data_IF_765801612790
#
_entry.id   IF_765801612790
#
_cell.length_a   1.000
_cell.length_b   1.000
_cell.length_c   1.000
_cell.angle_alpha   90.00
_cell.angle_beta   90.00
_cell.angle_gamma   90.00
#
_symmetry.space_group_name_H-M   'P 1'
#
loop_
_entity.id
_entity.type
_entity.pdbx_description
1 polymer ?
#
# COMPACT_ATOMS: atom_id res chain seq x y z
N UNK A 1 15.38 19.07 1.26
CA UNK A 1 15.46 18.56 0.21
C UNK A 1 16.58 17.24 0.94
N UNK A 2 16.66 15.75 0.12
CA UNK A 2 17.35 14.93 0.68
C UNK A 2 17.98 14.27 -0.48
N UNK A 3 19.18 13.49 -0.59
CA UNK A 3 19.73 12.65 -1.15
C UNK A 3 19.16 11.15 -1.21
N UNK A 4 19.04 10.81 -2.31
CA UNK A 4 18.05 9.24 -2.07
C UNK A 4 19.21 7.96 -2.50
N UNK A 5 20.37 8.20 -2.15
CA UNK A 5 21.50 7.21 -2.31
C UNK A 5 21.81 6.66 -1.38
N UNK A 6 21.84 5.35 -1.85
CA UNK A 6 21.88 3.89 -0.73
C UNK A 6 22.93 3.99 0.59
N UNK A 7 24.01 4.46 0.35
CA UNK A 7 25.19 4.89 1.36
C UNK A 7 24.80 5.91 2.28
N UNK A 8 24.18 6.38 1.89
CA UNK A 8 23.79 7.72 3.46
C UNK A 8 22.67 6.68 4.37
N UNK A 9 21.93 5.87 4.07
CA UNK A 9 20.77 5.37 4.74
C UNK A 9 21.13 4.42 5.03
N UNK A 10 22.56 3.60 4.84
CA UNK A 10 22.78 2.13 5.14
C UNK A 10 23.78 2.35 6.66
N UNK A 11 22.62 2.57 7.16
CA UNK A 11 23.16 2.12 8.96
C UNK A 11 22.66 0.93 9.41
N UNK A 12 22.12 0.91 11.26
CA UNK A 12 21.32 -0.05 11.58
C UNK A 12 19.92 -0.04 11.23
N UNK A 13 19.24 -0.91 11.27
CA UNK A 13 18.00 -0.73 10.85
C UNK A 13 17.22 -0.33 12.31
N UNK A 14 16.13 0.78 11.65
CA UNK A 14 15.70 1.84 12.49
C UNK A 14 14.62 0.91 13.27
N UNK A 15 14.37 1.48 15.25
CA UNK A 15 13.42 0.67 15.32
C UNK A 15 12.14 0.93 14.80
N UNK A 16 11.88 -0.30 14.32
CA UNK A 16 10.61 -0.49 13.91
C UNK A 16 9.53 -1.72 14.37
N UNK A 17 8.11 -1.37 15.11
CA UNK A 17 7.48 -1.81 16.09
C UNK A 17 6.34 -3.11 14.88
N UNK A 18 6.38 -4.40 15.58
CA UNK A 18 5.86 -5.27 14.59
C UNK A 18 4.55 -4.59 14.09
N UNK A 19 3.87 -4.44 12.97
CA UNK A 19 2.82 -3.83 12.62
C UNK A 19 1.52 -4.59 13.30
N UNK A 20 0.78 -4.08 14.18
CA UNK A 20 -0.74 -4.40 14.49
C UNK A 20 -1.93 -3.57 13.33
N UNK A 21 -3.32 -5.35 13.17
CA UNK A 21 -3.65 -5.12 12.31
C UNK A 21 -4.83 -4.63 13.83
N UNK A 22 -5.52 -3.58 13.70
CA UNK A 22 -6.46 -2.97 14.87
C UNK A 22 -8.15 -2.67 14.01
N UNK A 23 -8.17 -2.51 12.79
CA UNK A 23 -9.52 -2.89 12.05
C UNK A 23 -9.15 -3.74 11.28
N UNK A 24 -10.39 -4.55 10.28
CA UNK A 24 -10.60 -4.84 8.99
C UNK A 24 -12.17 -4.83 8.39
N UNK A 25 -12.25 -3.94 7.23
CA UNK A 25 -12.90 -3.47 6.62
C UNK A 25 -13.57 -4.17 4.99
N UNK A 26 -14.58 -4.15 4.72
CA UNK A 26 -14.71 -3.98 3.04
C UNK A 26 -15.08 -3.01 2.49
N UNK A 27 -15.05 -2.37 1.25
CA UNK A 27 -15.38 -1.92 0.74
C UNK A 27 -16.14 -2.43 -0.69
N UNK A 28 -17.60 -2.09 -0.39
CA UNK A 28 -18.32 -2.03 -1.23
C UNK A 28 -18.30 -1.71 -3.04
N UNK A 29 -19.11 -2.56 -3.61
CA UNK A 29 -19.10 -2.00 -5.25
C UNK A 29 -19.53 -0.40 -5.74
N UNK A 30 -20.14 0.22 -4.22
CA UNK A 30 -20.40 1.93 -4.74
C UNK A 30 -19.49 2.27 -3.46
N UNK A 31 -18.09 1.88 -3.06
CA UNK A 31 -17.40 2.55 -2.74
C UNK A 31 -17.83 2.86 -0.40
N UNK A 32 -18.71 1.97 -0.31
CA UNK A 32 -19.00 2.52 1.16
C UNK A 32 -18.25 1.15 1.77
N UNK A 33 -17.95 1.79 3.40
CA UNK A 33 -17.14 1.09 4.00
C UNK A 33 -17.95 0.04 5.02
N UNK A 34 -17.79 -1.11 4.87
CA UNK A 34 -18.61 -1.84 5.42
C UNK A 34 -17.52 -2.61 6.84
N UNK A 35 -17.64 -2.31 8.21
CA UNK A 35 -17.03 -3.03 9.04
C UNK A 35 -16.86 -4.35 9.23
N UNK A 36 -15.59 -4.84 9.59
CA UNK A 36 -15.69 -6.55 9.65
C UNK A 36 -15.40 -7.24 8.36
N UNK A 37 -15.44 -8.37 8.59
CA UNK A 37 -14.87 -9.25 7.48
C UNK A 37 -15.96 -9.21 6.11
N UNK A 38 -16.94 -8.62 5.77
CA UNK A 38 -17.61 -8.96 4.83
C UNK A 38 -16.81 -8.83 3.70
N UNK A 39 -16.91 -9.60 2.30
CA UNK A 39 -16.34 -9.43 1.16
C UNK A 39 -15.06 -9.65 1.27
N UNK A 40 -14.33 -10.03 2.64
CA UNK A 40 -13.62 -10.72 2.88
C UNK A 40 -12.94 -12.22 1.95
N UNK A 41 -11.75 -12.14 1.27
CA UNK A 41 -11.71 -13.50 0.54
C UNK A 41 -11.03 -14.47 1.03
N UNK A 42 -11.42 -15.99 1.22
CA UNK A 42 -10.69 -16.88 1.47
C UNK A 42 -9.64 -17.68 0.90
N UNK A 43 -8.19 -17.96 1.36
CA UNK A 43 -7.59 -18.69 0.49
C UNK A 43 -7.62 -20.42 0.18
N UNK A 44 -7.93 -20.15 -0.87
CA UNK A 44 -7.99 -22.19 -0.96
C UNK A 44 -6.81 -22.54 -0.56
N UNK A 45 -7.32 -24.03 -0.16
CA UNK A 45 -6.42 -25.21 -0.31
C UNK A 45 -5.45 -24.89 -1.39
N UNK A 46 -3.83 -25.13 -1.16
CA UNK A 46 -3.31 -26.21 -2.39
C UNK A 46 -2.00 -26.82 -2.25
N UNK A 47 -1.47 -27.43 -2.81
CA UNK A 47 -0.33 -28.21 -3.16
C UNK A 47 1.04 -27.20 -3.09
N UNK A 48 2.24 -26.91 -2.18
CA UNK A 48 3.48 -25.98 -2.23
C UNK A 48 3.50 -26.48 -3.54
N UNK A 49 3.99 -26.11 -4.49
CA UNK A 49 5.02 -26.32 -5.97
C UNK A 49 4.16 -27.34 -6.48
N UNK A 50 2.57 -27.45 -6.21
CA UNK A 50 2.07 -28.48 -7.08
C UNK A 50 1.75 -27.73 -8.50
N UNK A 51 1.33 -29.05 -9.05
CA UNK A 51 1.36 -28.47 -10.71
C UNK A 51 -0.24 -28.13 -10.72
N UNK A 52 -0.46 -26.84 -11.98
CA UNK A 52 -1.27 -25.92 -12.03
C UNK A 52 -1.61 -25.92 -13.36
N UNK A 53 -3.22 -25.71 -13.99
CA UNK A 53 -3.32 -25.05 -15.45
C UNK A 53 -4.09 -23.82 -15.18
N UNK A 54 -4.15 -22.98 -14.69
CA UNK A 54 -4.62 -22.11 -14.50
C UNK A 54 -4.49 -20.73 -15.71
N UNK A 55 -5.92 -20.79 -16.19
CA UNK A 55 -5.61 -20.22 -17.45
C UNK A 55 -5.92 -18.57 -17.48
N UNK A 56 -4.84 -18.00 -16.85
CA UNK A 56 -5.16 -16.49 -16.54
C UNK A 56 -5.76 -15.25 -17.94
N UNK A 57 -6.27 -15.93 -18.65
CA UNK A 57 -7.09 -15.08 -19.79
C UNK A 57 -8.21 -15.34 -19.58
N UNK A 58 -9.11 -16.23 -19.19
CA UNK A 58 -10.51 -16.48 -19.24
C UNK A 58 -11.01 -15.26 -18.03
N UNK A 59 -12.15 -14.66 -19.08
CA UNK A 59 -13.30 -13.79 -18.25
C UNK A 59 -12.34 -12.39 -18.81
N UNK A 60 -11.29 -12.09 -19.56
CA UNK A 60 -10.97 -10.71 -19.63
C UNK A 60 -11.69 -9.77 -20.46
N UNK A 61 -12.71 -10.19 -21.10
CA UNK A 61 -13.88 -9.70 -22.25
C UNK A 61 -15.07 -9.15 -21.22
N UNK A 62 -15.22 -9.74 -20.08
CA UNK A 62 -15.97 -9.33 -19.02
C UNK A 62 -15.72 -8.67 -17.90
N UNK A 63 -14.47 -8.32 -17.99
CA UNK A 63 -13.70 -7.96 -16.73
C UNK A 63 -14.15 -6.58 -16.27
N UNK A 64 -14.48 -6.38 -14.57
CA UNK A 64 -15.24 -4.91 -14.11
C UNK A 64 -13.88 -4.58 -13.24
N UNK A 65 -13.41 -3.56 -13.93
CA UNK A 65 -12.09 -2.57 -13.13
C UNK A 65 -13.17 -1.99 -12.29
N UNK A 66 -11.95 -1.29 -11.46
CA UNK A 66 -12.45 0.13 -10.42
C UNK A 66 -11.84 0.93 -11.10
N UNK A 67 -12.76 2.37 -10.89
CA UNK A 67 -12.68 3.60 -11.54
C UNK A 67 -11.87 4.36 -10.12
N UNK A 68 -10.55 4.33 -9.75
CA UNK A 68 -9.77 4.83 -8.91
C UNK A 68 -8.84 6.08 -9.14
N UNK A 69 -9.22 6.62 -10.02
CA UNK A 69 -8.59 7.86 -10.68
C UNK A 69 -8.55 8.97 -9.53
N UNK A 70 -9.70 8.89 -8.76
CA UNK A 70 -9.78 10.10 -7.52
C UNK A 70 -10.01 10.12 -6.78
N UNK A 71 -9.70 8.80 -5.86
CA UNK A 71 -10.72 8.10 -4.78
C UNK A 71 -9.84 8.42 -3.22
N UNK A 72 -8.46 8.71 -3.88
CA UNK A 72 -7.39 9.64 -2.78
C UNK A 72 -6.99 8.77 -0.87
N UNK A 73 -7.43 9.06 -0.49
CA UNK A 73 -7.82 9.05 0.76
C UNK A 73 -9.33 8.33 1.49
N UNK A 74 -10.27 8.62 0.11
CA UNK A 74 -11.91 8.96 0.50
C UNK A 74 -12.18 7.49 1.38
N UNK A 75 -11.43 6.46 1.14
CA UNK A 75 -11.98 5.05 1.80
C UNK A 75 -11.29 5.04 3.15
N UNK A 76 -10.30 5.26 3.05
CA UNK A 76 -9.42 5.53 4.63
C UNK A 76 -10.04 6.19 5.66
N UNK A 77 -10.61 7.24 5.06
CA UNK A 77 -11.94 8.63 5.89
C UNK A 77 -12.80 8.18 6.02
N UNK A 78 -13.68 7.68 4.73
CA UNK A 78 -14.87 6.50 5.26
C UNK A 78 -14.97 5.95 6.28
N UNK A 79 -13.67 4.67 6.59
CA UNK A 79 -13.32 4.07 7.47
C UNK A 79 -13.35 4.73 9.11
N UNK A 80 -12.44 5.55 9.19
CA UNK A 80 -12.48 6.60 10.12
C UNK A 80 -13.96 7.11 10.63
N UNK A 81 -14.42 7.98 9.92
CA UNK A 81 -15.75 7.77 10.29
C UNK A 81 -16.83 7.04 10.64
N UNK A 82 -16.93 5.98 10.34
CA UNK A 82 -17.39 4.67 10.85
C UNK A 82 -17.47 4.57 12.27
N UNK A 83 -16.26 4.68 12.70
CA UNK A 83 -15.29 4.37 14.04
C UNK A 83 -16.69 5.40 15.09
N UNK A 84 -17.13 6.07 14.58
CA UNK A 84 -17.68 7.37 15.76
C UNK A 84 -19.08 7.64 15.05
N UNK A 85 -20.05 8.53 16.13
CA UNK A 85 -20.90 9.11 15.58
C UNK A 85 -20.70 10.31 15.32
N UNK A 86 -20.99 11.09 14.19
CA UNK A 86 -20.49 12.92 14.29
C UNK A 86 -20.51 13.94 15.26
N UNK A 87 -19.36 13.99 15.33
CA UNK A 87 -18.80 15.18 16.64
C UNK A 87 -18.68 13.99 17.99
N UNK A 88 -18.63 12.69 17.97
CA UNK A 88 -18.46 11.68 19.10
C UNK A 88 -16.82 11.55 19.17
N UNK A 89 -16.25 11.83 18.17
CA UNK A 89 -14.87 11.58 19.28
C UNK A 89 -13.28 12.91 17.97
N UNK A 90 -12.30 12.84 18.13
CA UNK A 90 -11.61 13.85 17.50
C UNK A 90 -10.70 12.69 16.38
N UNK A 91 -10.08 12.98 15.56
CA UNK A 91 -9.29 12.33 14.69
C UNK A 91 -8.47 11.70 15.19
N UNK A 92 -7.40 12.17 15.98
CA UNK A 92 -6.65 11.77 17.09
C UNK A 92 -6.61 10.34 17.91
N UNK A 93 -8.26 10.41 18.22
CA UNK A 93 -8.07 9.27 19.03
C UNK A 93 -8.44 8.10 18.02
N UNK A 94 -9.26 8.03 16.95
CA UNK A 94 -9.64 7.47 15.97
C UNK A 94 -8.53 6.91 15.04
N UNK A 95 -7.93 7.49 15.29
CA UNK A 95 -6.63 7.15 14.31
C UNK A 95 -5.20 6.20 15.60
N UNK A 96 -5.74 6.29 16.60
CA UNK A 96 -5.27 5.80 18.06
C UNK A 96 -3.73 6.52 18.12
N UNK A 97 -3.85 7.54 18.45
CA UNK A 97 -2.88 8.55 18.53
C UNK A 97 -1.84 8.51 17.40
N UNK A 98 -2.04 8.12 16.35
CA UNK A 98 -0.88 8.03 15.32
C UNK A 98 -0.52 9.61 14.91
N UNK A 99 0.32 9.97 14.47
CA UNK A 99 1.00 11.43 14.28
C UNK A 99 1.09 11.45 12.44
N UNK A 100 0.74 10.35 11.66
CA UNK A 100 0.84 10.16 10.42
C UNK A 100 -0.13 9.16 10.12
N UNK A 101 -1.09 9.62 9.43
CA UNK A 101 -1.68 8.81 8.38
C UNK A 101 -1.85 8.62 6.98
N UNK A 102 -1.90 7.24 6.49
CA UNK A 102 -1.86 7.19 4.60
C UNK A 102 -2.11 5.90 4.29
N UNK A 103 -1.84 5.57 3.11
CA UNK A 103 -2.04 4.13 2.53
C UNK A 103 -0.65 3.33 2.83
N UNK A 104 -0.51 2.22 2.92
CA UNK A 104 0.48 1.30 2.45
C UNK A 104 1.36 1.47 1.28
N UNK A 105 0.91 1.85 0.63
CA UNK A 105 1.34 2.26 -1.08
C UNK A 105 2.82 3.48 -0.54
N UNK A 106 2.28 4.56 -0.16
CA UNK A 106 2.81 5.17 -0.05
C UNK A 106 4.21 5.08 0.72
N UNK A 107 4.31 4.18 1.95
CA UNK A 107 5.05 4.09 2.64
C UNK A 107 6.25 2.95 2.22
N UNK A 108 5.30 2.00 1.05
CA UNK A 108 6.32 1.09 0.16
C UNK A 108 6.58 1.70 -0.89
N UNK A 109 6.22 3.13 -1.43
CA UNK A 109 7.05 3.60 -3.01
C UNK A 109 7.83 4.58 -1.98
N UNK A 110 8.03 5.17 -1.13
CA UNK A 110 9.24 5.92 -0.37
C UNK A 110 10.31 4.84 -0.02
N UNK A 111 9.47 3.95 0.83
CA UNK A 111 11.06 2.86 0.68
C UNK A 111 11.32 2.18 -0.02
N UNK A 112 11.10 2.41 -1.40
CA UNK A 112 11.92 1.23 -2.25
C UNK A 112 12.85 2.28 -3.33
N UNK A 113 12.37 3.56 -2.92
CA UNK A 113 13.23 4.72 -3.90
C UNK A 113 14.23 4.61 -4.00
N UNK A 114 15.48 4.40 -2.68
CA UNK A 114 16.82 4.35 -2.52
C UNK A 114 17.03 3.23 -4.09
N UNK A 115 16.57 2.35 -4.25
CA UNK A 115 16.73 1.34 -5.28
C UNK A 115 15.89 1.04 -6.53
N UNK A 116 14.80 1.29 -6.04
CA UNK A 116 13.79 1.69 -7.45
C UNK A 116 14.04 3.24 -7.94
N UNK A 117 14.95 3.80 -8.08
CA UNK A 117 14.93 4.96 -8.65
C UNK A 117 14.82 5.47 -9.66
N UNK A 118 14.00 4.87 -10.48
CA UNK A 118 13.45 5.37 -12.04
C UNK A 118 12.02 5.68 -11.70
N UNK A 119 11.18 5.58 -10.82
CA UNK A 119 9.58 5.90 -10.87
C UNK A 119 9.42 7.36 -9.96
N UNK A 120 9.29 7.97 -11.04
CA UNK A 120 8.73 9.27 -10.06
C UNK A 120 7.60 9.33 -9.06
N UNK A 121 7.26 10.06 -8.32
CA UNK A 121 6.32 10.00 -6.97
C UNK A 121 5.94 11.49 -6.66
N UNK A 122 4.82 12.05 -6.11
CA UNK A 122 4.68 13.14 -5.25
C UNK A 122 3.43 12.74 -4.52
N UNK A 123 3.45 13.06 -3.58
CA UNK A 123 2.82 13.52 -1.87
C UNK A 123 2.33 14.73 -2.07
N UNK A 124 0.67 14.83 -1.62
CA UNK A 124 0.56 16.01 -0.63
C UNK A 124 0.68 15.51 0.52
N UNK A 125 1.23 16.13 1.66
CA UNK A 125 0.95 16.03 3.17
C UNK A 125 0.32 17.26 4.02
N UNK A 126 -0.73 17.15 4.41
CA UNK A 126 -1.21 18.16 4.95
C UNK A 126 -1.70 17.83 6.61
N UNK A 127 -0.93 18.82 7.61
CA UNK A 127 -1.27 18.37 8.97
C UNK A 127 -3.60 18.99 9.49
N UNK A 128 -3.75 18.57 9.90
CA UNK A 128 -5.21 18.92 10.73
C UNK A 128 -4.87 18.27 12.38
N UNK A 129 -5.17 19.53 13.32
CA UNK A 129 -4.29 19.34 14.51
C UNK A 129 -3.56 18.60 14.66
N UNK A 130 -3.15 17.73 15.58
CA UNK A 130 -2.13 16.67 15.85
C UNK A 130 -1.67 15.34 15.02
N UNK A 131 -2.45 15.01 13.74
CA UNK A 131 -2.72 13.83 12.87
C UNK A 131 -1.84 15.09 11.18
N UNK A 132 -0.90 14.19 10.47
CA UNK A 132 -0.68 14.57 8.73
C UNK A 132 -0.63 13.09 8.15
N UNK A 133 -1.91 13.33 7.18
CA UNK A 133 -2.30 12.65 6.42
C UNK A 133 -1.64 12.86 5.14
N UNK A 134 -1.03 11.70 4.41
CA UNK A 134 0.08 11.72 3.39
C UNK A 134 -0.94 11.49 2.12
N UNK A 135 -1.26 11.86 1.54
CA UNK A 135 -1.85 11.43 -0.03
C UNK A 135 -1.00 11.43 -1.20
N UNK A 136 -0.85 10.18 -1.78
CA UNK A 136 -0.54 10.00 -3.02
C UNK A 136 -1.17 10.60 -4.26
N UNK A 137 -0.38 11.28 -5.12
CA UNK A 137 -1.13 12.24 -6.45
C UNK A 137 -0.17 11.35 -7.67
N UNK A 138 -0.81 10.94 -8.64
CA UNK A 138 0.15 10.79 -9.94
C UNK A 138 0.54 11.98 -10.42
N UNK A 139 1.77 11.40 -10.70
CA UNK A 139 2.97 12.49 -11.47
C UNK A 139 2.59 12.65 -13.13
N UNK A 140 3.24 13.48 -13.77
CA UNK A 140 2.41 13.65 -15.65
C UNK A 140 3.21 12.46 -15.88
N UNK A 141 4.43 11.90 -15.40
CA UNK A 141 5.03 10.29 -16.14
C UNK A 141 4.12 9.45 -15.93
N UNK A 142 3.48 9.12 -14.16
CA UNK A 142 2.86 7.82 -14.27
C UNK A 142 1.16 8.14 -15.27
N UNK A 143 0.99 9.36 -15.60
CA UNK A 143 -0.69 9.52 -16.56
C UNK A 143 0.14 8.86 -17.76
N UNK A 144 0.80 9.48 -18.42
CA UNK A 144 1.54 9.43 -19.64
C UNK A 144 1.38 7.65 -19.73
N UNK A 145 2.06 7.54 -19.05
CA UNK A 145 2.61 5.83 -18.81
C UNK A 145 1.13 4.84 -18.85
N UNK A 146 0.78 5.40 -18.03
CA UNK A 146 -1.07 5.00 -17.68
C UNK A 146 -1.52 5.14 -19.39
N UNK A 147 -1.89 6.05 -19.70
CA UNK A 147 -2.52 6.40 -21.28
C UNK A 147 -1.61 5.63 -22.55
N UNK A 148 -0.17 5.09 -22.04
CA UNK A 148 0.79 4.83 -22.80
C UNK A 148 0.59 3.33 -22.78
N UNK A 149 0.04 2.31 -21.88
CA UNK A 149 -0.41 0.91 -21.64
C UNK A 149 -1.18 0.56 -23.02
N UNK A 150 0.21 -0.82 -23.25
CA UNK A 150 -0.09 -2.06 -24.44
C UNK A 150 -1.29 -2.64 -23.82
N UNK A 151 -2.35 -3.39 -24.32
CA UNK A 151 -2.99 -4.30 -24.87
C UNK A 151 -2.26 -5.54 -23.83
N UNK A 152 -1.03 -5.57 -24.11
CA UNK A 152 -0.30 -6.59 -23.11
C UNK A 152 0.00 -6.30 -21.61
N UNK A 153 -0.10 -4.75 -21.48
CA UNK A 153 0.22 -4.56 -20.04
C UNK A 153 -0.86 -4.47 -19.50
N UNK A 154 -2.25 -4.55 -20.21
CA UNK A 154 -3.40 -4.34 -19.58
C UNK A 154 -3.70 -5.59 -19.13
N UNK A 155 -3.18 -6.77 -19.83
CA UNK A 155 -3.62 -8.26 -19.39
C UNK A 155 -2.41 -8.50 -18.70
N UNK A 156 -1.30 -8.28 -18.44
CA UNK A 156 -0.60 -8.68 -17.22
C UNK A 156 -1.36 -7.64 -15.80
N UNK A 157 -2.05 -6.87 -16.18
CA UNK A 157 -2.87 -6.59 -15.08
C UNK A 157 -3.72 -6.92 -14.61
N UNK A 158 -4.73 -7.32 -15.45
CA UNK A 158 -5.65 -8.56 -14.93
C UNK A 158 -5.13 -10.04 -14.86
N UNK A 159 -4.12 -10.17 -15.07
CA UNK A 159 -3.23 -11.92 -14.81
C UNK A 159 -3.43 -11.72 -13.25
N UNK A 160 -3.46 -10.88 -12.35
CA UNK A 160 -3.08 -10.61 -11.22
C UNK A 160 -4.29 -10.93 -9.96
N UNK A 161 -5.70 -10.20 -10.28
CA UNK A 161 -6.93 -10.31 -10.20
C UNK A 161 -7.36 -11.95 -10.68
N UNK A 162 -7.33 -11.53 -11.74
CA UNK A 162 -7.43 -13.57 -12.29
C UNK A 162 -6.85 -14.86 -11.54
N UNK A 163 -5.63 -14.69 -11.12
CA UNK A 163 -5.35 -15.50 -10.62
C UNK A 163 -5.59 -15.39 -8.29
N UNK A 164 -5.86 -14.19 -8.18
CA UNK A 164 -6.80 -14.41 -7.17
C UNK A 164 -8.06 -15.00 -6.96
N UNK A 165 -8.92 -14.86 -7.84
CA UNK A 165 -10.25 -15.77 -8.25
C UNK A 165 -10.06 -17.25 -8.63
N UNK A 166 -8.55 -17.54 -8.84
CA UNK A 166 -8.24 -19.15 -8.57
C UNK A 166 -7.86 -19.74 -7.35
N UNK A 167 -7.82 -19.10 -6.59
CA UNK A 167 -7.08 -18.52 -5.19
C UNK A 167 -8.10 -18.88 -4.34
N UNK A 168 -8.84 -17.87 -4.25
CA UNK A 168 -10.09 -17.77 -3.00
C UNK A 168 -11.43 -18.19 -3.61
N UNK A 169 -12.16 -18.13 -2.86
CA UNK A 169 -13.37 -18.29 -1.84
C UNK A 169 -14.14 -17.17 -1.44
N UNK A 170 -15.67 -17.30 -1.46
CA UNK A 170 -16.40 -16.72 -0.57
C UNK A 170 -16.63 -16.62 0.86
N UNK A 171 -16.49 -18.03 1.53
CA UNK A 171 -16.36 -18.68 2.40
C UNK A 171 -15.46 -19.96 2.59
N UNK A 172 -14.94 -19.91 4.14
CA UNK A 172 -13.97 -20.56 3.86
C UNK A 172 -14.30 -22.05 3.84
N UNK A 173 -13.55 -23.02 2.75
CA UNK A 173 -13.38 -24.23 2.86
C UNK A 173 -14.42 -24.42 1.40
N UNK A 174 -14.97 -22.94 1.11
CA UNK A 174 -15.73 -23.65 -0.33
C UNK A 174 -14.77 -23.53 -1.32
N UNK A 175 -15.21 -23.59 -2.92
CA UNK A 175 -14.83 -23.49 -3.84
C UNK A 175 -14.57 -22.22 -4.76
N UNK A 176 -13.71 -22.25 -5.62
CA UNK A 176 -13.64 -20.90 -6.54
C UNK A 176 -14.13 -20.83 -7.46
N UNK A 177 -15.32 -19.53 -7.75
CA UNK A 177 -16.11 -19.58 -8.76
C UNK A 177 -15.29 -18.51 -9.94
N UNK A 178 -14.72 -19.54 -10.63
CA UNK A 178 -13.92 -19.14 -11.42
C UNK A 178 -14.36 -18.40 -13.10
N UNK A 179 -15.37 -18.49 -13.27
CA UNK A 179 -16.76 -18.59 -14.24
C UNK A 179 -16.89 -17.29 -14.76
N UNK A 180 -17.54 -16.53 -12.76
CA UNK A 180 -18.29 -15.48 -12.94
C UNK A 180 -16.71 -14.13 -13.53
N UNK A 181 -17.40 -13.13 -13.94
CA UNK A 181 -16.52 -12.07 -14.43
C UNK A 181 -15.77 -11.94 -13.18
N UNK A 182 -14.66 -11.58 -13.50
CA UNK A 182 -13.74 -10.75 -12.13
C UNK A 182 -14.02 -9.37 -12.02
N UNK A 183 -14.22 -8.98 -10.86
CA UNK A 183 -14.91 -7.43 -10.25
C UNK A 183 -14.29 -7.17 -9.32
N UNK A 184 -12.93 -5.99 -9.61
CA UNK A 184 -12.44 -5.69 -8.67
C UNK A 184 -12.98 -4.19 -8.26
N UNK A 185 -14.21 -4.26 -7.88
CA UNK A 185 -14.97 -2.73 -6.90
C UNK A 185 -15.07 -3.29 -5.83
N UNK A 186 -15.26 -4.01 -5.47
CA UNK A 186 -15.00 -4.89 -3.93
C UNK A 186 -13.94 -5.32 -3.62
N UNK A 187 -13.49 -4.76 -2.66
CA UNK A 187 -12.33 -4.64 -1.45
C UNK A 187 -12.47 -5.24 -0.61
N UNK A 188 -11.26 -5.97 0.36
CA UNK A 188 -10.58 -6.14 1.63
C UNK A 188 -9.65 -5.58 2.41
N UNK A 189 -9.89 -4.70 3.24
CA UNK A 189 -9.01 -3.81 3.87
C UNK A 189 -8.61 -4.21 5.09
N UNK A 190 -7.36 -3.66 5.54
CA UNK A 190 -6.79 -3.66 7.20
C UNK A 190 -6.15 -2.45 7.36
N UNK A 191 -6.72 -2.10 8.85
CA UNK A 191 -5.65 -0.95 9.10
C UNK A 191 -5.01 -1.34 10.09
N UNK A 192 -3.59 -0.91 10.16
CA UNK A 192 -2.36 -1.13 11.05
C UNK A 192 -1.89 -0.02 11.28
N UNK A 193 -1.45 -0.42 12.50
CA UNK A 193 -0.73 0.63 13.23
C UNK A 193 0.54 0.52 13.87
N UNK A 194 1.39 1.45 13.97
CA UNK A 194 2.96 1.05 14.20
C UNK A 194 3.88 2.16 14.89
N UNK A 195 5.23 2.28 14.93
CA UNK A 195 5.96 3.21 15.29
C UNK A 195 7.39 3.26 15.17
N UNK A 196 7.66 4.15 14.62
CA UNK A 196 9.34 3.98 13.56
C UNK A 196 10.11 5.07 14.50
N UNK A 197 11.32 4.57 14.76
CA UNK A 197 12.20 5.53 15.27
C UNK A 197 12.89 6.61 14.68
N UNK A 198 12.83 8.20 14.81
CA UNK A 198 13.49 9.02 13.95
C UNK A 198 14.71 8.86 13.81
N UNK A 199 15.13 8.85 12.45
CA UNK A 199 16.92 9.52 12.48
C UNK A 199 17.18 10.48 14.03
N UNK A 200 17.67 10.33 14.63
CA UNK A 200 18.46 11.45 15.88
C UNK A 200 17.74 11.30 16.74
N UNK A 201 16.56 10.80 16.89
CA UNK A 201 15.71 11.22 17.79
C UNK A 201 15.97 10.53 19.28
N UNK A 202 17.03 10.15 19.49
CA UNK A 202 17.32 9.42 20.67
C UNK A 202 16.24 8.15 21.26
N UNK A 203 15.56 7.35 20.86
CA UNK A 203 14.75 6.87 21.02
C UNK A 203 12.98 7.18 21.03
N UNK A 204 13.16 8.68 20.25
CA UNK A 204 11.65 9.56 19.78
C UNK A 204 11.53 8.49 18.66
N UNK A 205 9.76 8.21 18.56
CA UNK A 205 8.99 7.65 17.41
C UNK A 205 8.32 8.36 17.02
N UNK A 206 8.08 8.11 15.59
CA UNK A 206 5.91 8.77 15.04
C UNK A 206 5.76 7.47 15.07
N UNK A 207 4.40 7.68 15.19
CA UNK A 207 3.45 6.69 15.23
C UNK A 207 2.78 7.08 14.22
N UNK A 208 2.50 5.53 13.32
CA UNK A 208 1.60 5.45 11.83
C UNK A 208 0.94 4.67 12.11
N UNK A 209 -0.24 5.26 11.23
CA UNK A 209 -1.31 4.56 10.86
C UNK A 209 -1.56 4.17 9.71
N UNK A 210 -1.92 3.16 9.05
CA UNK A 210 -2.05 2.73 7.36
C UNK A 210 -3.21 2.09 7.48
N UNK A 211 -4.10 2.34 5.97
CA UNK A 211 -4.78 1.17 5.47
C UNK A 211 -3.92 0.81 4.33
N UNK A 212 -4.04 -0.77 4.76
CA UNK A 212 -3.69 -1.72 3.28
C UNK A 212 -4.98 -2.88 2.60
N UNK A 213 -5.15 -3.04 1.39
CA UNK A 213 -6.12 -3.84 0.45
C UNK A 213 -4.77 -4.99 1.16
N UNK A 214 -5.76 -6.42 0.97
CA UNK A 214 -5.57 -7.85 1.13
C UNK A 214 -5.85 -8.44 0.41
N UNK A 215 -5.45 -9.56 -0.16
CA UNK A 215 -6.14 -10.02 -0.99
C UNK A 215 -6.81 -11.43 -0.84
N UNK A 216 -6.62 -11.93 0.64
CA UNK A 216 -7.21 -12.81 1.27
C UNK A 216 -7.17 -13.27 2.28
N UNK A 217 -7.65 -14.12 3.49
CA UNK A 217 -7.15 -14.71 4.45
C UNK A 217 -7.68 -16.07 4.09
N UNK A 218 -5.84 -16.30 5.06
CA UNK A 218 -6.04 -18.24 5.07
C UNK A 218 -6.79 -18.93 6.21
N UNK A 219 -6.71 -20.19 6.26
CA UNK A 219 -7.78 -20.72 7.57
C UNK A 219 -7.43 -20.39 9.43
N UNK A 220 -6.46 -20.13 9.25
CA UNK A 220 -6.19 -19.81 10.41
C UNK A 220 -6.46 -18.06 10.78
N UNK A 221 -6.95 -17.58 10.02
CA UNK A 221 -6.93 -16.13 10.10
C UNK A 221 -5.95 -15.18 9.60
N UNK A 222 -4.88 -15.93 9.16
CA UNK A 222 -3.71 -14.97 8.76
C UNK A 222 -3.97 -14.21 7.32
N UNK A 223 -3.88 -12.80 7.16
CA UNK A 223 -3.81 -12.03 6.31
C UNK A 223 -2.73 -12.88 5.40
N UNK A 224 -3.34 -12.58 4.06
CA UNK A 224 -2.16 -13.32 2.56
C UNK A 224 -2.17 -12.75 1.61
N UNK A 225 -1.22 -12.05 0.82
CA UNK A 225 -0.71 -11.64 -0.11
C UNK A 225 -0.27 -12.37 -1.35
N UNK A 226 -0.79 -12.22 -2.41
CA UNK A 226 -1.03 -12.77 -3.82
C UNK A 226 0.04 -12.14 -5.13
N UNK A 227 1.01 -12.74 -5.95
CA UNK A 227 1.60 -12.44 -6.63
C UNK A 227 1.10 -13.43 -7.70
N UNK A 228 1.49 -13.21 -9.22
CA UNK A 228 2.10 -13.57 -10.49
C UNK A 228 3.76 -13.29 -10.77
N UNK A 229 4.54 -14.91 -11.10
CA UNK A 229 5.74 -13.94 -11.59
C UNK A 229 5.67 -14.90 -12.44
N UNK A 230 6.44 -14.53 -13.77
CA UNK A 230 6.94 -15.23 -14.90
C UNK A 230 7.65 -16.40 -14.50
N UNK A 231 7.54 -17.22 -14.79
CA UNK A 231 8.10 -18.76 -14.78
C UNK A 231 8.75 -19.24 -12.97
N UNK A 232 10.05 -18.40 -12.75
CA UNK A 232 10.31 -18.26 -11.66
C UNK A 232 11.12 -17.20 -11.07
N UNK A 233 11.75 -17.00 -10.01
CA UNK A 233 12.55 -15.79 -9.45
C UNK A 233 13.81 -15.66 -9.49
N UNK A 234 13.89 -15.39 -10.58
CA UNK A 234 15.15 -15.07 -11.26
C UNK A 234 15.68 -14.08 -11.98
N UNK A 235 16.80 -13.45 -12.22
CA UNK A 235 17.47 -12.42 -12.89
C UNK A 235 16.43 -11.12 -12.56
N UNK A 236 15.71 -10.26 -13.42
CA UNK A 236 15.26 -8.81 -13.05
C UNK A 236 14.68 -9.07 -11.80
N UNK A 237 13.72 -10.33 -11.85
CA UNK A 237 12.75 -10.54 -10.02
C UNK A 237 13.51 -9.77 -8.96
N UNK A 238 14.58 -9.74 -8.60
CA UNK A 238 15.71 -9.71 -7.71
C UNK A 238 16.16 -8.42 -7.62
N UNK A 239 16.11 -8.16 -8.79
CA UNK A 239 16.35 -6.31 -8.46
C UNK A 239 15.18 -5.16 -8.49
N UNK A 240 13.86 -5.76 -9.40
CA UNK A 240 13.23 -4.73 -9.76
C UNK A 240 11.74 -5.01 -8.91
N UNK A 241 11.62 -6.29 -8.38
CA UNK A 241 10.50 -6.83 -8.27
C UNK A 241 10.47 -7.17 -6.80
N UNK A 242 11.55 -7.83 -6.13
CA UNK A 242 11.61 -8.33 -4.94
C UNK A 242 11.40 -7.53 -3.64
N UNK A 243 11.72 -6.05 -3.76
CA UNK A 243 11.99 -5.13 -2.95
C UNK A 243 10.60 -4.49 -2.37
N UNK A 244 9.55 -4.17 -3.71
CA UNK A 244 8.30 -4.35 -3.84
C UNK A 244 7.81 -5.18 -2.96
N UNK A 245 7.75 -6.43 -2.74
CA UNK A 245 7.24 -7.40 -2.78
C UNK A 245 7.24 -7.56 -1.41
N UNK A 246 8.22 -7.10 -0.72
CA UNK A 246 9.03 -7.24 0.68
C UNK A 246 8.66 -6.24 1.05
N UNK A 247 8.18 -4.79 0.89
CA UNK A 247 7.85 -3.91 1.73
C UNK A 247 6.23 -4.16 1.87
N UNK A 248 5.89 -4.38 0.49
CA UNK A 248 4.45 -4.29 0.85
C UNK A 248 3.90 -5.30 2.11
N UNK A 249 4.30 -6.45 2.00
CA UNK A 249 4.37 -7.36 3.31
C UNK A 249 4.89 -7.21 4.65
N UNK A 250 5.76 -7.08 4.53
CA UNK A 250 6.91 -6.61 5.65
C UNK A 250 5.72 -5.42 6.33
N UNK A 251 5.35 -4.26 5.69
CA UNK A 251 4.79 -3.32 6.62
C UNK A 251 3.44 -4.25 6.97
N UNK A 252 2.74 -4.89 6.72
CA UNK A 252 1.61 -5.40 7.49
C UNK A 252 1.77 -6.73 8.16
N UNK A 253 3.26 -7.02 8.40
CA UNK A 253 3.51 -8.15 9.42
C UNK A 253 3.58 -9.31 8.67
N UNK A 254 3.30 -9.60 7.28
CA UNK A 254 3.47 -10.99 6.73
C UNK A 254 4.21 -11.80 6.88
N UNK A 255 4.52 -12.80 6.68
CA UNK A 255 5.98 -13.96 7.06
C UNK A 255 6.28 -14.62 5.51
N UNK A 256 5.14 -14.69 4.55
CA UNK A 256 5.30 -15.28 2.70
C UNK A 256 4.06 -14.80 2.07
N UNK A 257 4.48 -14.67 0.95
CA UNK A 257 3.72 -14.65 -0.52
C UNK A 257 3.23 -15.73 -1.04
N UNK A 258 2.25 -16.35 -1.42
CA UNK A 258 1.53 -16.81 -2.59
C UNK A 258 1.70 -16.48 -3.64
N UNK A 259 2.58 -17.51 -4.65
CA UNK A 259 2.81 -17.00 -5.94
C UNK A 259 2.45 -17.89 -6.98
N UNK A 260 1.93 -17.51 -7.97
CA UNK A 260 1.22 -18.13 -9.50
C UNK A 260 2.40 -18.17 -10.39
N UNK A 261 3.41 -18.75 -10.92
CA UNK A 261 4.29 -19.28 -11.44
C UNK A 261 4.01 -19.98 -12.88
N UNK A 262 3.62 -18.61 -13.96
CA UNK A 262 3.05 -18.30 -15.37
C UNK A 262 4.22 -18.65 -16.04
N UNK A 263 3.72 -19.06 -17.50
CA UNK A 263 4.20 -18.87 -18.58
C UNK A 263 4.03 -17.61 -18.68
N UNK A 264 4.79 -17.04 -20.64
CA UNK A 264 4.51 -15.88 -21.38
C UNK A 264 2.86 -15.79 -22.12
N UNK A 265 2.44 -16.91 -22.15
CA UNK A 265 0.63 -17.02 -22.51
C UNK A 265 -0.33 -16.79 -21.53
N UNK A 266 0.39 -16.78 -20.09
CA UNK A 266 -0.73 -16.37 -19.09
C UNK A 266 -1.59 -17.63 -18.20
N UNK A 267 -0.63 -19.00 -18.52
CA UNK A 267 -0.97 -20.41 -17.90
C UNK A 267 0.37 -20.39 -16.53
N UNK A 268 -0.69 -20.35 -15.47
CA UNK A 268 0.27 -20.67 -14.20
C UNK A 268 0.38 -22.62 -14.08
N UNK A 269 2.01 -22.38 -14.37
CA UNK A 269 1.71 -23.94 -14.11
C UNK A 269 2.44 -24.64 -13.15
N UNK A 270 2.35 -23.62 -11.96
CA UNK A 270 2.64 -24.05 -10.32
C UNK A 270 1.97 -22.75 -9.46
N UNK A 271 1.64 -23.27 -8.25
CA UNK A 271 1.70 -22.00 -7.16
C UNK A 271 2.49 -22.85 -6.20
N UNK A 272 3.31 -21.64 -5.47
CA UNK A 272 4.13 -21.76 -4.21
C UNK A 272 4.30 -20.78 -3.52
N UNK A 273 5.58 -20.51 -2.83
CA UNK A 273 5.75 -19.11 -1.73
C UNK A 273 7.17 -19.09 -1.41
N UNK A 274 7.22 -17.85 -1.40
CA UNK A 274 8.09 -16.92 -0.89
C UNK A 274 8.31 -16.62 0.53
N UNK A 275 9.21 -16.45 1.15
CA UNK A 275 9.33 -16.36 2.60
C UNK A 275 10.29 -14.97 2.31
N UNK A 276 9.41 -13.93 2.93
CA UNK A 276 10.05 -12.73 3.07
C UNK A 276 11.21 -12.67 3.47
N UNK A 277 11.94 -13.76 4.65
CA UNK A 277 12.90 -13.56 4.79
C UNK A 277 13.97 -14.76 3.77
N UNK A 278 13.62 -15.07 3.17
CA UNK A 278 14.21 -15.16 1.64
C UNK A 278 14.41 -14.42 0.48
N UNK A 279 13.46 -13.47 0.48
CA UNK A 279 13.78 -12.30 -0.37
C UNK A 279 14.48 -11.23 -0.17
N UNK A 280 14.33 -11.03 1.43
CA UNK A 280 16.27 -10.30 1.97
C UNK A 280 17.17 -10.68 1.77
N UNK A 281 17.35 -12.44 2.65
CA UNK A 281 18.44 -12.99 2.26
C UNK A 281 18.97 -13.37 0.71
N UNK A 282 18.19 -13.56 -0.67
CA UNK A 282 18.91 -13.45 -1.91
C UNK A 282 19.06 -12.57 -2.28
N UNK A 283 18.30 -11.38 -1.76
CA UNK A 283 18.40 -9.58 -2.43
C UNK A 283 20.46 -9.07 -1.36
N UNK A 284 20.74 -9.64 -1.53
CA UNK A 284 22.05 -9.42 -0.50
C UNK A 284 22.64 -8.99 -1.76
N UNK A 285 23.49 -7.52 -1.72
CA UNK A 285 23.98 -6.90 -2.73
C UNK A 285 23.22 -6.18 -3.41
N UNK A 286 22.06 -6.06 -3.66
CA UNK A 286 20.36 -5.53 -4.61
C UNK A 286 20.02 -4.78 -3.50
N UNK A 287 19.31 -4.91 -2.84
CA UNK A 287 18.96 -3.99 -1.49
C UNK A 287 19.09 -4.01 -0.38
N UNK A 288 18.64 -3.44 0.71
CA UNK A 288 18.96 -3.90 2.22
C UNK A 288 17.92 -3.24 2.70
N UNK A 289 17.11 -3.92 3.75
CA UNK A 289 15.46 -3.60 4.38
C UNK A 289 16.51 -2.21 5.58
N UNK A 290 17.16 -2.43 5.88
CA UNK A 290 17.84 -1.12 7.11
C UNK A 290 17.37 0.52 6.25
N UNK A 291 18.11 0.54 4.84
CA UNK A 291 18.20 1.36 3.85
C UNK A 291 16.70 1.37 3.50
N UNK A 292 15.74 1.12 3.45
CA UNK A 292 14.51 1.02 2.90
C UNK A 292 13.98 1.58 4.00
N UNK A 293 13.91 1.13 5.48
CA UNK A 293 13.16 2.04 6.61
C UNK A 293 13.88 3.09 7.07
N UNK A 294 15.52 3.06 7.21
CA UNK A 294 15.75 4.40 7.35
C UNK A 294 15.61 5.76 6.77
N UNK A 295 15.39 5.47 5.52
CA UNK A 295 14.62 6.57 4.20
C UNK A 295 13.15 6.51 4.71
N UNK A 296 12.41 5.58 4.42
CA UNK A 296 11.09 5.90 5.76
C UNK A 296 11.11 7.01 6.58
N UNK A 297 11.55 6.70 7.34
CA UNK A 297 12.08 7.38 8.72
C UNK A 297 12.68 9.16 8.67
N UNK A 298 13.33 8.79 7.60
CA UNK A 298 13.84 10.14 6.84
C UNK A 298 12.77 11.08 6.42
N UNK A 299 12.29 10.64 5.64
CA UNK A 299 10.95 11.21 4.67
C UNK A 299 9.90 11.50 5.47
N UNK A 300 9.35 11.04 6.57
CA UNK A 300 8.02 11.40 7.30
C UNK A 300 8.67 12.47 8.22
N UNK A 301 10.16 12.36 9.52
CA UNK A 301 10.47 13.25 9.72
C UNK A 301 10.71 14.40 9.19
N UNK A 302 11.21 14.09 7.69
CA UNK A 302 11.16 15.77 6.71
C UNK A 302 9.73 16.40 6.78
N UNK A 303 8.55 15.39 6.54
CA UNK A 303 7.87 16.02 6.86
C UNK A 303 7.02 16.35 7.98
N UNK A 304 7.19 15.59 8.56
CA UNK A 304 6.90 15.99 10.26
C UNK A 304 7.59 17.70 10.49
N UNK A 305 8.69 17.55 10.56
CA UNK A 305 9.39 19.06 10.72
C UNK A 305 8.85 20.22 9.75
N UNK A 306 8.61 20.22 8.48
CA UNK A 306 7.74 20.87 7.47
C UNK A 306 6.57 21.03 7.98
N UNK A 307 6.21 20.70 8.75
CA UNK A 307 4.70 20.75 9.52
C UNK A 307 4.21 20.76 11.01
N UNK A 308 5.02 21.56 11.52
CA UNK A 308 4.89 21.83 12.90
C UNK A 308 3.99 21.99 13.77
N UNK A 309 3.47 21.39 14.97
CA UNK A 309 1.89 21.76 15.91
C UNK A 309 2.20 23.27 15.53
N UNK A 310 0.66 23.69 16.05
CA UNK A 310 0.17 25.13 15.75
C UNK A 310 0.92 25.83 15.00
N UNK A 311 0.85 25.09 13.85
CA UNK A 311 0.62 26.00 12.65
C UNK A 311 -0.34 27.00 12.51
N UNK A 312 -0.46 28.15 12.14
CA UNK A 312 -2.03 28.89 12.17
C UNK A 312 -2.78 28.40 10.71
N UNK A 313 -2.17 27.95 9.77
CA UNK A 313 -2.96 27.75 8.63
C UNK A 313 -2.89 26.10 8.06
N UNK A 314 -2.86 25.36 9.14
CA UNK A 314 -3.09 23.66 8.94
C UNK A 314 -1.77 23.26 7.35
N UNK A 315 -0.93 24.38 7.71
CA UNK A 315 0.30 23.29 7.25
C UNK A 315 0.23 22.53 5.86
N UNK A 316 0.56 22.60 4.90
CA UNK A 316 0.42 21.70 3.58
C UNK A 316 1.84 21.56 2.79
N UNK A 317 2.35 20.48 2.24
CA UNK A 317 3.58 20.21 1.65
C UNK A 317 3.15 19.15 0.61
N UNK A 318 3.90 19.49 -0.67
CA UNK A 318 4.47 18.43 -1.97
C UNK A 318 5.51 17.69 -1.30
N UNK A 319 5.66 16.86 -0.92
CA UNK A 319 6.85 15.54 -1.01
C UNK A 319 6.90 15.08 -2.32
N UNK A 320 8.07 15.62 -2.89
CA UNK A 320 8.45 14.71 -4.25
C UNK A 320 9.71 14.13 -4.42
N UNK A 321 8.97 13.17 -5.02
CA UNK A 321 10.65 12.81 -6.20
C UNK A 321 11.06 12.56 -7.44
N UNK A 322 12.36 13.52 -7.45
CA UNK A 322 12.54 13.71 -8.53
C UNK A 322 13.92 12.30 -9.27
N UNK A 323 13.53 11.16 -10.45
CA UNK A 323 14.73 10.22 -10.63
C UNK A 323 15.89 10.82 -11.41
N UNK A 324 15.69 12.16 -11.78
CA UNK A 324 16.96 12.89 -12.71
C UNK A 324 18.09 13.21 -11.39
N UNK A 325 17.45 14.16 -10.69
CA UNK A 325 18.41 14.57 -9.34
C UNK A 325 18.50 13.95 -8.40
N UNK A 326 18.02 12.38 -8.16
CA UNK A 326 17.76 11.76 -7.47
C UNK A 326 17.69 12.15 -6.03
N UNK A 327 16.53 13.19 -5.69
CA UNK A 327 16.31 14.20 -4.53
C UNK A 327 14.93 13.65 -4.09
N UNK A 328 14.71 13.56 -2.99
CA UNK A 328 13.00 14.73 -2.59
C UNK A 328 13.11 15.77 -1.95
N UNK A 329 12.31 16.59 -2.23
CA UNK A 329 11.68 17.78 -2.45
C UNK A 329 10.67 17.93 -1.30
N UNK A 330 10.62 19.12 -0.36
CA UNK A 330 9.76 19.21 0.19
C UNK A 330 9.33 20.56 -0.48
N UNK A 331 8.00 21.36 -0.82
CA UNK A 331 7.90 22.36 -0.63
C UNK A 331 6.40 22.68 -0.65
N UNK A 332 5.92 24.23 -0.47
CA UNK A 332 4.64 24.28 -0.16
C UNK A 332 3.92 23.64 -0.70
N UNK A 333 2.82 23.28 -0.66
CA UNK A 333 1.07 23.44 -1.53
C UNK A 333 0.27 23.87 -0.77
N UNK A 334 -0.13 24.59 -2.17
CA UNK A 334 -1.68 25.26 -1.94
C UNK A 334 -2.46 25.22 -1.58
N UNK A 335 -3.56 25.67 -0.58
CA UNK A 335 -4.83 25.02 -0.22
C UNK A 335 -5.61 24.56 -1.19
N UNK A 336 -5.50 25.08 -2.52
CA UNK A 336 -6.64 24.14 -3.38
C UNK A 336 -6.06 23.02 -3.86
N UNK A 337 -4.86 22.56 -3.79
CA UNK A 337 -4.16 21.28 -3.94
C UNK A 337 -4.65 20.29 -2.69
N UNK A 338 -5.17 20.74 -1.42
CA UNK A 338 -5.51 19.89 -0.53
C UNK A 338 -6.54 19.45 0.19
N UNK A 339 -7.01 19.28 -1.14
CA UNK A 339 -9.00 19.02 -1.19
C UNK A 339 -8.85 17.03 -1.31
N UNK A 340 -8.55 16.84 -0.28
CA UNK A 340 -8.42 14.97 -0.13
C UNK A 340 -8.66 14.77 1.23
N UNK A 341 -8.81 15.39 2.54
CA UNK A 341 -9.85 15.64 3.06
C UNK A 341 -11.50 15.87 2.56
N UNK A 342 -11.59 15.21 2.31
CA UNK A 342 -13.12 14.94 2.13
C UNK A 342 -14.01 15.71 2.71
N UNK A 343 -15.27 16.94 2.55
CA UNK A 343 -16.53 17.27 3.00
C UNK A 343 -17.16 16.22 4.35
N UNK A 344 -17.64 15.21 3.73
CA UNK A 344 -17.89 13.85 4.69
C UNK A 344 -17.32 13.80 5.88
N UNK A 345 -15.80 13.70 5.69
CA UNK A 345 -14.64 13.70 6.71
C UNK A 345 -15.12 14.90 7.71
N UNK A 346 -14.47 16.08 6.81
CA UNK A 346 -14.12 17.49 7.91
C UNK A 346 -15.65 17.61 8.41
N UNK A 347 -17.10 17.52 8.18
CA UNK A 347 -17.82 17.38 8.46
C UNK A 347 -18.42 16.65 9.35
N UNK A 348 -17.82 15.31 9.88
CA UNK A 348 -17.83 14.32 10.95
C UNK A 348 -17.23 14.65 11.88
N UNK A 349 -16.12 14.96 11.90
CA UNK A 349 -15.42 15.82 13.01
C UNK A 349 -14.95 17.28 13.34
N UNK A 350 -16.29 17.59 12.84
CA UNK A 350 -16.30 19.23 12.90
C UNK A 350 -15.21 20.13 12.92
N UNK A 351 -14.40 20.12 11.83
CA UNK A 351 -12.93 20.11 11.08
C UNK A 351 -13.35 21.50 10.62
N UNK A 352 -12.52 22.74 10.90
CA UNK A 352 -12.78 23.79 10.85
C UNK A 352 -12.85 23.82 8.86
N UNK A 353 -14.07 24.97 8.28
CA UNK A 353 -14.31 25.38 7.24
C UNK A 353 -12.44 25.79 6.33
N UNK A 354 -11.87 26.14 7.23
CA UNK A 354 -10.45 26.97 6.47
C UNK A 354 -9.71 25.26 6.87
N UNK A 355 -9.30 24.55 5.43
CA UNK A 355 -8.45 23.27 5.55
C UNK A 355 -7.96 23.34 4.12
#
# INVERSE_FOLDING_TARGET
NILTRPDIYDQKFPFFARPETISEYAVTSNRQVVLGRAKAKYLCPYEENGKTNFDLNKGRDTFIDKDVSSEKLDVLLRWACAQSEEGGARPKKIFHEADVVCWRGALTRIGATPFADRDSWRFIAQRVDDVIYICEYPTEENEARKAAMTDRDRMMTYWGFKFEQYMTTDELGGEPDTASPVDCREEFAVICKTRIEVPGGRGRCLKLLYGAEVDAIDGNGTLVEMKTQRKALEGGFWKFKSIKWWLQSFLIGLEKITVGYRDDEGIVERVGSVRLSELSQRSQGIWKGNVCFNFIATVLTMVEQRLPHGSPDYGSCHVKYDPVSKKVYVEEAKEEETQFLNDEFRKHFKLPERL
#
